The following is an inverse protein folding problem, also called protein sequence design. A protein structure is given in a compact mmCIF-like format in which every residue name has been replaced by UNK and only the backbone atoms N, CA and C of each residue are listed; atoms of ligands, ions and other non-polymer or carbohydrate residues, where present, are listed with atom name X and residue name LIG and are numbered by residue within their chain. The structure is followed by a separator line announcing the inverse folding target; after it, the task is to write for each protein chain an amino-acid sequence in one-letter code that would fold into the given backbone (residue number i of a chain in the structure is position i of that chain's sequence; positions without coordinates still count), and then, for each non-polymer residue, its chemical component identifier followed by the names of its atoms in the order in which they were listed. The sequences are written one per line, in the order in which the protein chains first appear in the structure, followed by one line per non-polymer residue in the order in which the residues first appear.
data_IF_437063306703
#
_entry.id   IF_437063306703
#
_cell.length_a   1.000
_cell.length_b   1.000
_cell.length_c   1.000
_cell.angle_alpha   90.00
_cell.angle_beta   90.00
_cell.angle_gamma   90.00
#
_symmetry.space_group_name_H-M   'P 1'
#
loop_
_entity.id
_entity.type
_entity.pdbx_description
1 polymer ?
#
# COMPACT_ATOMS: atom_id res chain seq x y z
N UNK A 1 18.08 27.66 -20.31
CA UNK A 1 16.55 27.38 -19.04
C UNK A 1 17.07 27.68 -17.59
N UNK A 2 16.41 28.01 -16.29
CA UNK A 2 17.07 28.47 -14.97
C UNK A 2 17.23 27.34 -14.74
N UNK A 3 18.55 27.09 -13.90
CA UNK A 3 18.78 26.31 -13.11
C UNK A 3 17.74 25.42 -12.53
N UNK A 4 17.18 24.02 -12.72
CA UNK A 4 16.27 23.37 -11.81
C UNK A 4 16.37 23.39 -10.46
N UNK A 5 16.45 23.74 -9.42
CA UNK A 5 16.78 23.32 -7.94
C UNK A 5 15.84 22.27 -7.78
N UNK A 6 16.19 21.62 -6.72
CA UNK A 6 15.25 20.14 -6.03
C UNK A 6 14.24 20.39 -6.00
N UNK A 7 13.68 21.42 -5.50
CA UNK A 7 12.06 21.46 -5.55
C UNK A 7 11.24 21.52 -7.34
N UNK A 8 11.76 22.21 -8.18
CA UNK A 8 11.70 21.84 -9.28
C UNK A 8 11.24 20.51 -9.82
N UNK A 9 12.28 19.54 -9.50
CA UNK A 9 12.36 17.98 -9.51
C UNK A 9 11.14 17.29 -8.91
N UNK A 10 11.18 17.75 -7.92
CA UNK A 10 10.05 16.78 -7.06
C UNK A 10 8.55 17.26 -7.69
N UNK A 11 8.42 18.33 -7.96
CA UNK A 11 7.45 18.90 -8.37
C UNK A 11 6.88 18.16 -9.95
N UNK A 12 7.99 18.17 -10.31
CA UNK A 12 7.72 17.63 -11.85
C UNK A 12 7.82 16.10 -11.93
N UNK A 13 8.68 15.41 -10.86
CA UNK A 13 8.65 13.55 -10.29
C UNK A 13 7.31 13.38 -10.32
N UNK A 14 6.80 14.04 -9.01
CA UNK A 14 5.18 13.74 -8.53
C UNK A 14 4.42 14.14 -9.34
N UNK A 15 4.52 15.26 -10.26
CA UNK A 15 3.49 14.88 -11.65
C UNK A 15 3.48 14.16 -12.97
N UNK A 16 3.95 13.85 -13.17
CA UNK A 16 4.55 12.49 -13.70
C UNK A 16 3.99 11.10 -12.77
N UNK A 17 4.36 11.07 -11.64
CA UNK A 17 3.27 10.03 -11.06
C UNK A 17 2.42 10.31 -10.78
N UNK A 18 1.78 11.37 -10.42
CA UNK A 18 0.13 11.61 -10.69
C UNK A 18 -0.44 11.02 -12.22
N UNK A 19 0.08 11.81 -13.28
CA UNK A 19 0.05 11.33 -14.25
C UNK A 19 0.15 9.87 -14.99
N UNK A 20 0.20 8.94 -14.02
CA UNK A 20 0.42 7.85 -13.81
C UNK A 20 1.66 7.33 -15.08
N UNK A 21 2.77 7.89 -15.44
CA UNK A 21 3.63 8.12 -16.55
C UNK A 21 5.09 7.61 -15.04
N UNK A 22 4.94 6.55 -14.95
CA UNK A 22 6.17 6.11 -14.23
C UNK A 22 7.17 5.79 -14.54
N UNK A 23 7.66 4.99 -16.26
CA UNK A 23 8.62 5.16 -16.67
C UNK A 23 9.60 6.67 -16.69
N UNK A 24 8.50 7.31 -17.28
CA UNK A 24 9.37 8.92 -17.35
C UNK A 24 9.72 9.68 -15.87
N UNK A 25 8.34 9.14 -14.97
CA UNK A 25 9.43 9.74 -13.99
C UNK A 25 10.67 8.98 -12.90
N UNK A 26 10.68 7.94 -13.37
CA UNK A 26 11.98 7.01 -13.47
C UNK A 26 13.25 8.06 -14.09
N UNK A 27 13.03 7.79 -15.26
CA UNK A 27 13.91 8.10 -16.44
C UNK A 27 14.20 10.06 -15.81
N UNK A 28 13.51 10.84 -15.24
CA UNK A 28 13.58 11.72 -15.17
C UNK A 28 14.24 11.81 -13.87
N UNK A 29 14.22 11.12 -12.62
CA UNK A 29 15.49 10.96 -11.64
C UNK A 29 16.23 10.55 -12.53
N UNK A 30 16.64 9.64 -13.67
CA UNK A 30 18.10 9.09 -13.92
C UNK A 30 18.75 10.99 -14.52
N UNK A 31 18.07 12.03 -14.97
CA UNK A 31 18.33 13.15 -15.08
C UNK A 31 19.06 14.19 -14.53
N UNK A 32 18.23 14.18 -13.48
CA UNK A 32 18.13 14.73 -12.03
C UNK A 32 19.96 13.99 -11.58
N UNK A 33 19.64 13.01 -11.66
CA UNK A 33 21.13 12.43 -11.09
C UNK A 33 22.35 12.59 -11.88
N UNK A 34 22.56 12.54 -13.35
CA UNK A 34 23.25 12.98 -14.14
C UNK A 34 23.70 14.54 -13.87
N UNK A 35 22.82 15.87 -13.00
CA UNK A 35 23.10 16.79 -12.92
C UNK A 35 23.65 16.73 -11.20
N UNK A 36 24.02 15.85 -10.80
CA UNK A 36 24.34 15.82 -9.47
C UNK A 36 23.51 16.30 -8.19
N UNK A 37 22.25 16.18 -8.88
CA UNK A 37 21.32 16.58 -7.57
C UNK A 37 20.76 15.34 -7.45
N UNK A 38 21.15 15.23 -5.44
CA UNK A 38 20.39 13.56 -4.85
C UNK A 38 18.92 14.23 -4.58
N UNK A 39 18.34 13.17 -4.60
CA UNK A 39 16.86 12.85 -4.26
C UNK A 39 16.63 12.97 -3.27
N UNK A 40 15.66 13.47 -2.57
CA UNK A 40 15.13 13.86 -0.89
C UNK A 40 13.79 12.46 -0.96
N UNK A 41 13.73 12.94 0.30
CA UNK A 41 12.54 11.74 0.41
C UNK A 41 10.97 11.62 0.00
N UNK A 42 10.62 12.74 -0.84
CA UNK A 42 9.35 13.13 -1.26
C UNK A 42 10.26 12.64 -2.70
N UNK A 43 11.33 13.04 -3.28
CA UNK A 43 11.68 11.80 -4.58
C UNK A 43 11.86 10.55 -4.35
N UNK A 44 12.04 9.90 -3.16
CA UNK A 44 11.99 8.18 -3.19
C UNK A 44 10.65 7.66 -2.79
N UNK A 45 10.11 8.55 -1.97
CA UNK A 45 8.11 8.33 -2.31
C UNK A 45 7.87 7.88 -3.35
N UNK A 46 7.64 8.97 -4.60
CA UNK A 46 7.62 8.82 -5.35
C UNK A 46 7.82 7.75 -6.59
N UNK A 47 9.24 7.94 -6.60
CA UNK A 47 9.90 6.40 -7.45
C UNK A 47 9.54 5.44 -6.85
N UNK A 48 9.37 4.86 -5.46
CA UNK A 48 8.82 3.52 -5.13
C UNK A 48 7.57 3.28 -5.23
N UNK A 49 6.32 4.45 -5.55
CA UNK A 49 5.36 3.90 -6.14
C UNK A 49 5.19 4.13 -7.34
N UNK A 50 6.17 4.41 -8.38
CA UNK A 50 6.25 4.27 -9.68
C UNK A 50 7.17 2.79 -9.61
N UNK A 51 8.10 2.16 -8.69
CA UNK A 51 8.17 0.46 -9.06
C UNK A 51 7.14 -0.28 -8.43
N UNK A 52 6.52 0.12 -7.79
CA UNK A 52 5.14 -0.62 -7.36
C UNK A 52 4.30 -0.97 -8.74
N UNK A 53 4.01 -0.06 -9.48
CA UNK A 53 2.80 0.19 -10.43
C UNK A 53 3.72 -0.68 -11.92
N UNK A 54 4.74 -0.60 -11.87
CA UNK A 54 5.86 -1.14 -12.91
C UNK A 54 6.42 -2.46 -12.33
N UNK A 55 6.21 -3.03 -11.52
CA UNK A 55 6.64 -4.21 -10.43
C UNK A 55 8.64 -4.35 -10.72
N UNK A 56 8.79 -3.02 -10.63
CA UNK A 56 10.50 -3.14 -10.30
C UNK A 56 11.18 -3.08 -9.79
N UNK A 57 11.01 -4.55 -9.25
CA UNK A 57 12.14 -4.94 -7.56
C UNK A 57 13.11 -4.72 -7.95
N UNK A 58 14.27 -4.84 -8.91
CA UNK A 58 15.36 -4.10 -8.87
C UNK A 58 16.01 -2.85 -8.64
N UNK A 59 14.84 -1.74 -8.89
CA UNK A 59 14.81 -0.46 -9.12
C UNK A 59 14.49 -0.23 -7.41
N UNK A 60 13.65 -0.89 -7.00
CA UNK A 60 13.06 -0.86 -5.68
C UNK A 60 14.05 -1.22 -4.50
N UNK A 61 14.69 -2.25 -4.95
CA UNK A 61 16.09 -2.21 -4.13
C UNK A 61 17.29 -1.50 -4.44
N UNK A 62 17.28 -1.12 -5.32
CA UNK A 62 18.88 0.10 -5.00
C UNK A 62 18.00 0.88 -4.75
N UNK A 63 16.77 1.89 -4.88
CA UNK A 63 16.15 2.95 -4.18
C UNK A 63 15.86 3.01 -2.63
N UNK A 64 15.82 1.49 -1.82
CA UNK A 64 15.86 1.26 -0.68
C UNK A 64 17.56 1.42 -0.14
N UNK A 65 18.75 0.55 -1.17
CA UNK A 65 20.07 0.94 -0.64
C UNK A 65 19.79 2.62 -0.48
N UNK A 66 20.01 2.94 -1.71
CA UNK A 66 20.24 5.10 -1.88
C UNK A 66 19.68 5.65 -0.41
N UNK A 67 18.37 5.01 -0.12
CA UNK A 67 17.87 5.72 1.22
C UNK A 67 18.68 5.77 2.02
N UNK A 68 19.12 4.24 2.30
CA UNK A 68 20.61 4.05 3.67
C UNK A 68 21.87 5.01 3.39
N UNK A 69 22.28 4.92 2.09
CA UNK A 69 23.78 5.26 1.81
C UNK A 69 23.09 7.16 2.24
N UNK A 70 22.20 7.67 1.57
CA UNK A 70 22.54 9.06 1.79
C UNK A 70 21.46 9.44 3.08
N UNK A 71 21.20 8.40 3.93
CA UNK A 71 20.89 9.01 5.30
C UNK A 71 19.66 9.75 5.47
N UNK A 72 18.64 9.38 4.39
CA UNK A 72 17.28 9.61 4.05
C UNK A 72 16.46 9.04 5.51
N UNK A 73 16.07 10.12 5.86
CA UNK A 73 15.50 9.88 7.30
C UNK A 73 14.11 8.94 7.16
N UNK A 74 14.24 7.20 7.57
CA UNK A 74 12.83 6.67 7.37
C UNK A 74 11.38 6.71 8.50
N UNK A 75 11.15 7.49 7.76
CA UNK A 75 9.71 7.73 8.52
C UNK A 75 8.59 6.33 8.03
N UNK A 76 7.30 6.44 9.13
CA UNK A 76 6.18 5.63 8.46
C UNK A 76 5.61 6.22 6.87
N UNK A 77 5.66 6.96 6.65
CA UNK A 77 5.23 7.18 5.66
C UNK A 77 6.42 6.59 4.35
N UNK A 78 7.82 7.07 4.42
CA UNK A 78 8.50 6.20 3.35
C UNK A 78 8.72 4.72 3.53
N UNK A 79 8.50 4.32 4.60
CA UNK A 79 8.47 2.96 5.32
C UNK A 79 7.35 2.02 4.96
N UNK A 80 6.06 2.86 5.01
CA UNK A 80 4.71 2.24 4.33
C UNK A 80 5.34 2.16 2.72
N UNK A 81 6.00 3.09 2.21
CA UNK A 81 5.99 2.96 0.97
C UNK A 81 6.91 1.64 0.44
N UNK A 82 7.87 1.64 0.74
CA UNK A 82 8.93 0.43 0.94
C UNK A 82 7.88 -0.86 0.99
N UNK A 83 7.26 -0.87 2.18
CA UNK A 83 6.87 -2.19 2.53
C UNK A 83 5.89 -2.55 1.43
N UNK A 84 5.01 -1.46 0.77
CA UNK A 84 4.41 -1.33 -0.22
C UNK A 84 4.79 -1.89 -1.52
N UNK A 85 6.05 -1.59 -1.90
CA UNK A 85 6.71 -1.40 -3.17
C UNK A 85 7.31 -2.87 -2.90
N UNK A 86 7.98 -3.58 -1.87
CA UNK A 86 8.16 -4.87 -2.00
C UNK A 86 7.42 -5.67 -1.98
N UNK A 87 6.35 -5.75 -0.94
CA UNK A 87 4.78 -6.84 -1.19
C UNK A 87 4.30 -6.83 -2.88
N UNK A 88 4.34 -5.74 -3.11
CA UNK A 88 3.76 -5.81 -4.88
C UNK A 88 4.65 -6.16 -5.79
N UNK A 89 6.12 -6.13 -5.94
CA UNK A 89 6.68 -6.51 -6.61
C UNK A 89 7.22 -7.96 -6.06
N UNK A 90 6.63 -8.94 -5.02
CA UNK A 90 6.45 -9.86 -5.10
C UNK A 90 7.41 -10.45 -3.58
N UNK A 91 8.23 -9.48 -3.31
CA UNK A 91 9.67 -9.74 -2.11
C UNK A 91 9.02 -9.47 -0.85
N UNK A 92 8.14 -11.24 -0.51
CA UNK A 92 7.37 -10.45 0.45
C UNK A 92 8.11 -10.43 1.91
N UNK A 93 9.55 -11.40 2.17
CA UNK A 93 10.20 -11.44 3.61
C UNK A 93 11.05 -10.01 3.28
N UNK A 94 11.39 -9.54 1.95
CA UNK A 94 11.82 -7.96 2.45
C UNK A 94 10.78 -7.03 2.84
N UNK A 95 9.49 -7.07 2.36
CA UNK A 95 8.17 -6.58 2.92
C UNK A 95 8.44 -6.80 4.37
N UNK A 96 8.16 -7.66 5.12
CA UNK A 96 7.75 -7.99 6.30
C UNK A 96 9.47 -7.73 7.19
N UNK A 97 10.51 -7.54 7.03
CA UNK A 97 11.85 -6.96 7.14
C UNK A 97 11.85 -5.27 7.40
N UNK A 98 11.38 -4.52 6.18
CA UNK A 98 11.25 -3.08 6.65
C UNK A 98 9.85 -2.79 7.47
N UNK A 99 8.75 -3.89 7.42
CA UNK A 99 7.88 -3.84 8.35
C UNK A 99 8.43 -3.88 10.00
N UNK A 100 9.25 -5.11 10.40
CA UNK A 100 9.69 -5.57 11.48
C UNK A 100 10.76 -4.05 11.48
N UNK A 101 11.47 -3.61 10.76
CA UNK A 101 12.37 -2.25 11.28
C UNK A 101 11.56 -1.06 11.86
N UNK A 102 10.22 -1.04 11.42
CA UNK A 102 10.22 0.28 11.41
C UNK A 102 9.62 0.32 12.85
N UNK A 103 10.16 1.46 13.67
CA UNK A 103 9.37 2.34 14.80
C UNK A 103 8.00 2.02 15.24
N UNK A 104 7.55 2.98 14.02
CA UNK A 104 5.86 2.90 14.30
C UNK A 104 5.34 2.99 12.75
N UNK A 105 4.29 2.62 13.05
CA UNK A 105 3.51 1.57 12.50
C UNK A 105 2.05 2.19 12.23
N UNK A 106 1.51 2.78 11.05
CA UNK A 106 -0.28 3.42 11.30
C UNK A 106 -0.75 2.35 10.33
N UNK A 107 -2.09 2.63 10.26
CA UNK A 107 -2.99 1.60 9.79
C UNK A 107 -2.69 1.22 8.36
N UNK A 108 -2.12 2.19 7.61
CA UNK A 108 -1.41 1.74 6.20
C UNK A 108 -0.51 1.29 5.87
N UNK A 109 0.46 1.11 6.75
CA UNK A 109 1.70 0.61 7.11
C UNK A 109 1.31 -0.93 7.14
N UNK A 110 0.15 -1.42 8.13
CA UNK A 110 -0.12 -3.04 8.20
C UNK A 110 -1.46 -3.19 7.08
N UNK A 111 -1.88 -2.60 6.54
CA UNK A 111 -2.70 -2.59 5.13
C UNK A 111 -2.09 -2.97 4.12
N UNK A 112 -0.77 -2.68 3.98
CA UNK A 112 0.59 -2.73 2.88
C UNK A 112 0.54 -4.13 2.97
N UNK A 113 1.07 -4.25 3.87
CA UNK A 113 1.38 -5.98 4.06
C UNK A 113 0.45 -7.12 4.26
N UNK A 114 -1.05 -6.40 5.00
CA UNK A 114 -1.78 -7.58 4.61
C UNK A 114 -2.34 -7.49 3.54
N UNK A 115 -2.56 -6.40 2.16
CA UNK A 115 -2.78 -6.74 0.87
C UNK A 115 -1.60 -7.41 0.25
N UNK A 116 -0.07 -6.92 0.36
CA UNK A 116 0.74 -7.25 -0.19
C UNK A 116 0.89 -9.32 -0.08
N UNK A 117 0.41 -9.42 1.11
CA UNK A 117 0.58 -10.93 1.19
C UNK A 117 -0.54 -11.51 0.84
N UNK A 118 -1.94 -11.09 1.04
CA UNK A 118 -3.07 -11.38 0.02
C UNK A 118 -2.66 -11.61 -1.60
N UNK A 119 -2.02 -10.82 -1.99
CA UNK A 119 -2.13 -10.76 -3.14
C UNK A 119 -0.79 -11.58 -3.64
N UNK A 120 0.42 -12.25 -2.80
CA UNK A 120 0.65 -13.08 -2.86
C UNK A 120 1.07 -14.52 -3.13
N UNK A 121 -0.83 -14.88 -2.50
CA UNK A 121 -1.06 -16.57 -2.39
C UNK A 121 -0.84 -17.10 -0.92
N UNK A 122 -0.26 -15.32 0.01
CA UNK A 122 0.09 -15.89 1.13
C UNK A 122 -0.99 -15.74 2.08
N UNK A 123 -2.56 -15.85 2.16
CA UNK A 123 -3.63 -15.08 2.25
C UNK A 123 -3.92 -15.53 4.13
N UNK A 124 -3.43 -16.41 4.21
CA UNK A 124 -3.70 -16.90 5.75
C UNK A 124 -2.94 -16.51 6.70
N UNK A 125 -1.55 -15.66 6.51
CA UNK A 125 -0.40 -15.13 6.77
C UNK A 125 -1.03 -13.98 6.66
N UNK A 126 -1.65 -13.14 5.86
CA UNK A 126 -2.47 -11.65 5.51
C UNK A 126 -3.61 -11.61 6.75
N UNK A 127 -4.31 -12.92 6.84
CA UNK A 127 -5.24 -12.36 8.03
C UNK A 127 -4.89 -12.59 9.26
N UNK A 128 -3.72 -13.20 9.31
CA UNK A 128 -2.84 -13.20 10.83
C UNK A 128 -2.77 -11.85 10.99
N UNK A 129 -2.17 -11.34 10.23
CA UNK A 129 -1.88 -9.32 10.70
C UNK A 129 -3.31 -9.25 10.88
N UNK A 130 -4.10 -8.76 9.91
CA UNK A 130 -5.48 -8.44 9.88
C UNK A 130 -5.71 -8.41 11.06
N UNK A 131 -5.84 -9.75 11.38
CA UNK A 131 -6.92 -10.25 13.18
C UNK A 131 -5.94 -9.83 14.06
N UNK A 132 -4.41 -9.33 13.96
CA UNK A 132 -3.56 -8.51 15.18
C UNK A 132 -3.77 -7.00 15.18
N UNK A 133 -4.19 -6.29 14.44
CA UNK A 133 -4.38 -5.08 14.61
C UNK A 133 -4.98 -4.32 15.20
N UNK A 134 -6.10 -4.90 15.73
CA UNK A 134 -7.05 -4.32 16.74
C UNK A 134 -5.85 -4.65 17.95
N UNK A 135 -5.19 -5.44 18.42
CA UNK A 135 -4.27 -5.51 19.42
C UNK A 135 -3.63 -4.71 19.50
N UNK A 136 -3.17 -4.11 18.45
CA UNK A 136 -1.85 -3.12 18.31
C UNK A 136 -2.66 -1.39 18.26
N UNK A 137 -4.15 -1.56 18.97
CA UNK A 137 -5.38 -0.65 18.72
C UNK A 137 -5.25 0.53 17.80
N UNK A 138 -5.24 -0.47 16.04
CA UNK A 138 -5.10 0.32 14.85
C UNK A 138 -6.55 -0.46 14.62
N UNK A 139 -7.62 0.04 13.85
CA UNK A 139 -8.62 -0.01 13.00
C UNK A 139 -8.16 -0.49 11.82
N UNK A 140 -8.96 -1.61 11.44
CA UNK A 140 -8.88 -1.71 9.73
C UNK A 140 -9.36 -1.33 8.93
N UNK A 141 -9.19 -0.07 7.79
CA UNK A 141 -10.08 0.32 6.75
C UNK A 141 -10.77 -0.37 5.76
N UNK A 142 -11.59 -0.05 4.96
CA UNK A 142 -12.27 -0.34 3.84
C UNK A 142 -11.38 -0.73 3.14
N UNK A 143 -9.83 -0.49 2.26
CA UNK A 143 -9.39 -0.73 1.97
C UNK A 143 -8.50 -2.06 2.71
N UNK A 144 -8.25 -2.25 3.68
CA UNK A 144 -7.61 -3.38 4.52
C UNK A 144 -8.54 -4.74 4.50
N UNK A 145 -9.94 -3.81 4.17
CA UNK A 145 -10.74 -5.40 4.32
C UNK A 145 -10.98 -5.51 2.71
N UNK A 146 -11.01 -4.63 1.39
CA UNK A 146 -10.51 -5.27 0.77
C UNK A 146 -9.73 -5.92 0.49
N UNK A 147 -8.48 -5.58 0.93
CA UNK A 147 -7.38 -6.83 0.68
C UNK A 147 -7.97 -8.24 1.55
N UNK A 148 -8.66 -8.58 2.98
CA UNK A 148 -8.63 -9.40 3.30
C UNK A 148 -9.50 -10.38 2.14
N UNK A 149 -10.59 -9.99 2.08
CA UNK A 149 -11.73 -10.17 0.82
C UNK A 149 -11.30 -11.31 -0.08
N UNK A 150 -10.69 -9.87 -0.45
CA UNK A 150 -9.66 -10.80 -2.19
C UNK A 150 -8.59 -12.11 -1.81
N UNK A 151 -7.86 -11.80 -0.67
CA UNK A 151 -7.09 -13.25 0.09
C UNK A 151 -7.87 -14.07 0.22
N UNK A 152 -9.33 -14.23 1.18
CA UNK A 152 -10.21 -14.82 0.95
C UNK A 152 -10.82 -15.53 -0.25
N UNK A 153 -10.94 -14.98 -0.95
CA UNK A 153 -11.48 -15.24 -2.14
C UNK A 153 -10.64 -16.50 -2.93
N UNK A 154 -9.12 -16.03 -3.51
CA UNK A 154 -7.89 -16.37 -3.78
C UNK A 154 -7.75 -17.73 -3.11
N UNK A 155 -7.51 -17.88 -1.90
CA UNK A 155 -7.47 -18.57 -1.10
C UNK A 155 -8.84 -19.89 -0.84
N UNK A 156 -9.91 -19.43 -1.33
CA UNK A 156 -11.21 -20.51 -0.57
C UNK A 156 -11.54 -20.51 0.17
N UNK A 157 -11.19 -19.46 1.10
CA UNK A 157 -12.11 -19.48 2.42
C UNK A 157 -13.04 -18.94 2.47
N UNK A 158 -13.95 -19.08 2.00
CA UNK A 158 -15.73 -18.76 1.56
C UNK A 158 -15.93 -18.19 3.38
N UNK A 159 -16.03 -19.24 4.15
CA UNK A 159 -16.31 -18.74 5.43
C UNK A 159 -16.34 -18.20 6.36
N UNK A 160 -14.51 -17.79 6.11
CA UNK A 160 -13.95 -16.55 7.18
C UNK A 160 -14.13 -15.47 5.91
N UNK A 161 -14.25 -15.24 4.42
CA UNK A 161 -14.61 -14.72 3.84
C UNK A 161 -16.02 -13.77 4.10
N UNK A 162 -17.38 -14.10 4.57
CA UNK A 162 -18.44 -14.01 4.98
C UNK A 162 -18.46 -13.43 6.12
N UNK A 163 -17.60 -14.01 7.39
CA UNK A 163 -16.88 -13.63 8.49
C UNK A 163 -16.99 -12.04 8.74
N UNK A 164 -15.56 -11.97 7.94
CA UNK A 164 -15.21 -10.57 7.63
C UNK A 164 -16.02 -9.74 6.94
N UNK A 165 -16.65 -9.90 6.28
CA UNK A 165 -17.63 -9.02 5.38
C UNK A 165 -18.52 -8.51 6.33
N UNK A 166 -19.12 -9.41 7.27
CA UNK A 166 -20.30 -9.20 7.92
C UNK A 166 -19.81 -8.07 9.44
N UNK A 167 -18.63 -8.34 9.59
CA UNK A 167 -17.72 -7.51 10.91
C UNK A 167 -17.54 -6.04 10.23
N UNK A 168 -17.49 -6.10 8.87
CA UNK A 168 -17.53 -4.61 8.54
C UNK A 168 -18.48 -3.67 8.90
N UNK A 169 -19.85 -4.43 9.19
CA UNK A 169 -21.01 -3.37 9.33
C UNK A 169 -21.30 -2.97 10.80
N UNK A 170 -20.49 -4.09 11.94
CA UNK A 170 -20.34 -3.77 12.95
C UNK A 170 -19.47 -3.23 13.62
N UNK A 171 -18.12 -2.70 12.84
CA UNK A 171 -17.53 -1.57 12.88
C UNK A 171 -17.68 -0.26 12.69
N UNK A 172 -18.98 -0.14 11.86
CA UNK A 172 -19.90 1.38 11.88
C UNK A 172 -18.29 1.82 11.02
N UNK A 173 -18.13 0.97 9.41
CA UNK A 173 -16.96 1.72 8.51
C UNK A 173 -18.47 2.83 7.84
N UNK A 174 -18.45 4.21 7.44
CA UNK A 174 -18.90 4.72 6.53
C UNK A 174 -18.78 3.91 5.47
N UNK A 175 -19.19 2.95 5.46
CA UNK A 175 -19.46 2.24 3.62
C UNK A 175 -20.53 3.39 3.22
N UNK A 176 -20.53 4.53 2.38
CA UNK A 176 -21.30 4.43 1.35
C UNK A 176 -21.39 3.70 0.49
N UNK A 177 -22.48 2.35 0.01
CA UNK A 177 -22.37 1.31 -0.95
C UNK A 177 -23.04 1.83 -1.96
N UNK A 178 -22.31 1.38 -2.83
CA UNK A 178 -22.85 2.04 -4.34
C UNK A 178 -24.29 1.78 -4.08
N UNK A 179 -24.98 2.59 -4.85
CA UNK A 179 -26.68 2.31 -4.50
C UNK A 179 -27.29 0.97 -4.88
N UNK A 180 -27.12 0.45 -4.70
CA UNK A 180 -27.39 -1.21 -5.34
C UNK A 180 -27.38 -2.01 -4.54
N UNK A 181 -26.93 -2.33 -2.94
CA UNK A 181 -26.88 -3.24 -1.73
C UNK A 181 -27.68 -2.81 -0.95
N UNK A 182 -28.16 -1.14 -0.60
CA UNK A 182 -29.24 -0.81 0.72
C UNK A 182 -30.58 -1.63 0.12
N UNK A 183 -30.65 -1.46 -1.10
CA UNK A 183 -32.09 -1.92 -2.10
C UNK A 183 -32.18 -3.44 -1.79
N UNK A 184 -31.06 -4.45 -1.66
CA UNK A 184 -30.91 -5.55 -1.92
C UNK A 184 -31.29 -6.08 -0.25
N UNK A 185 -30.80 -4.89 0.79
CA UNK A 185 -30.79 -5.57 1.90
C UNK A 185 -32.02 -4.92 2.95
N UNK A 186 -32.64 -3.59 2.21
CA UNK A 186 -33.99 -3.33 2.40
C UNK A 186 -35.30 -4.56 1.91
N UNK A 187 -34.72 -5.04 0.50
CA UNK A 187 -35.75 -6.16 0.36
C UNK A 187 -35.54 -7.64 1.39
N UNK A 188 -34.35 -7.79 1.88
CA UNK A 188 -34.21 -9.42 2.90
C UNK A 188 -35.15 -9.11 3.83
N UNK A 189 -34.46 -7.76 4.25
CA UNK A 189 -35.77 -7.72 6.17
C UNK A 189 -36.82 -7.90 5.59
N UNK A 190 -37.35 -7.22 4.75
CA UNK A 190 -38.92 -7.17 4.52
C UNK A 190 -39.45 -8.80 4.52
N UNK A 191 -38.75 -9.63 3.86
CA UNK A 191 -39.36 -10.64 3.82
C UNK A 191 -39.15 -12.12 4.82
N UNK A 192 -38.30 -11.56 6.47
CA UNK A 192 -38.36 -11.80 7.62
C UNK A 192 -39.41 -11.11 8.23
N UNK A 193 -40.23 -10.67 8.43
CA UNK A 193 -41.08 -10.26 9.00
C UNK A 193 -42.76 -10.78 9.00
N UNK A 194 -42.57 -11.61 8.12
CA UNK A 194 -44.28 -12.08 7.83
C UNK A 194 -43.86 -13.54 8.61
#
# INVERSE_FOLDING_TARGET
MPEKNLFCWNVMINGLVGECKYDEAVALFREMQQKKIEGDKVTMACLLLACTHLGALELGRWLHGYIKMHKIEMDVALGTALVDMYARCGSIESAQQVFEELPEKDVMTWTALVVGLAMSGQGEEGLKFFDRMPEEGLKPDAITFIGVLAACSHAGLTDKGVAYFNSMAERSMEFIPPLNIMEVWWMYSAELAE
#
